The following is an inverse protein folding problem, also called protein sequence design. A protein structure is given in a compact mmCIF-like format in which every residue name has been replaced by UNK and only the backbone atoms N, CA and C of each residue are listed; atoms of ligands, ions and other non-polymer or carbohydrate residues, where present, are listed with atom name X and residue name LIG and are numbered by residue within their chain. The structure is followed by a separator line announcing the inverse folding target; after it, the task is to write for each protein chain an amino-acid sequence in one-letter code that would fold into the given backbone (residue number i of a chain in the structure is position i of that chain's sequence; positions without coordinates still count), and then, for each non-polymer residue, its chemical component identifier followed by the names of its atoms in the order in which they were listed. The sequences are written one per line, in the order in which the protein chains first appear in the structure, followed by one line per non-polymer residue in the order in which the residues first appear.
data_IF_281499455879
#
_entry.id   IF_281499455879
#
_cell.length_a   1.000
_cell.length_b   1.000
_cell.length_c   1.000
_cell.angle_alpha   90.00
_cell.angle_beta   90.00
_cell.angle_gamma   90.00
#
_symmetry.space_group_name_H-M   'P 1'
#
loop_
_entity.id
_entity.type
_entity.pdbx_description
1 polymer ?
#
# COMPACT_ATOMS: atom_id res chain seq x y z
N UNK A 1 20.15 -7.72 -19.85
CA UNK A 1 19.96 -8.90 -20.03
C UNK A 1 18.80 -8.82 -19.55
N UNK A 2 18.08 -8.45 -17.85
CA UNK A 2 16.95 -7.99 -18.09
C UNK A 2 16.23 -7.37 -18.55
N UNK A 3 16.33 -6.11 -19.20
CA UNK A 3 15.76 -5.10 -19.98
C UNK A 3 14.93 -5.98 -21.46
N UNK A 4 16.04 -6.82 -21.99
CA UNK A 4 16.04 -7.57 -23.34
C UNK A 4 15.17 -8.78 -22.64
N UNK A 5 14.91 -9.42 -21.78
CA UNK A 5 13.80 -10.21 -21.54
C UNK A 5 12.39 -9.74 -21.01
N UNK A 6 12.69 -8.44 -20.53
CA UNK A 6 11.45 -7.66 -20.33
C UNK A 6 10.33 -7.31 -21.27
N UNK A 7 11.57 -6.95 -22.35
CA UNK A 7 11.22 -6.10 -23.74
C UNK A 7 10.72 -7.49 -24.82
N UNK A 8 10.90 -8.58 -24.68
CA UNK A 8 10.67 -9.61 -25.01
C UNK A 8 9.03 -10.17 -24.78
N UNK A 9 8.48 -10.31 -23.56
CA UNK A 9 7.65 -10.52 -23.16
C UNK A 9 6.47 -9.36 -23.66
N UNK A 10 6.51 -8.06 -23.61
CA UNK A 10 5.99 -7.53 -23.74
C UNK A 10 5.45 -7.08 -25.25
N UNK A 11 6.41 -7.48 -26.22
CA UNK A 11 6.22 -7.30 -27.75
C UNK A 11 5.76 -8.63 -28.27
N UNK A 12 6.09 -9.88 -27.18
CA UNK A 12 5.13 -10.70 -27.85
C UNK A 12 4.30 -11.11 -28.85
N UNK A 13 2.97 -10.68 -28.68
CA UNK A 13 1.84 -9.99 -29.22
C UNK A 13 1.85 -9.32 -30.73
N UNK A 14 3.18 -8.31 -30.88
CA UNK A 14 3.05 -7.67 -31.76
C UNK A 14 3.76 -8.48 -33.07
N UNK A 15 3.57 -7.71 -34.56
CA UNK A 15 3.81 -8.35 -35.75
C UNK A 15 5.55 -8.97 -35.44
N UNK A 16 5.56 -10.29 -36.10
CA UNK A 16 7.10 -10.91 -35.76
C UNK A 16 7.98 -9.76 -36.54
N UNK A 17 7.64 -9.48 -37.69
CA UNK A 17 8.72 -8.42 -38.17
C UNK A 17 9.00 -6.87 -37.60
N UNK A 18 8.12 -6.64 -36.72
CA UNK A 18 8.25 -5.20 -36.20
C UNK A 18 8.97 -5.49 -34.66
N UNK A 19 9.33 -6.83 -34.05
CA UNK A 19 9.33 -7.17 -32.63
C UNK A 19 10.56 -6.68 -32.49
N UNK A 20 12.02 -6.90 -33.21
CA UNK A 20 13.15 -6.74 -33.02
C UNK A 20 13.18 -4.90 -32.85
N UNK A 21 12.78 -4.62 -33.96
CA UNK A 21 12.33 -2.78 -33.91
C UNK A 21 12.30 -2.14 -32.30
N UNK A 22 10.92 -2.65 -31.86
CA UNK A 22 10.34 -2.34 -30.68
C UNK A 22 11.14 -2.73 -29.67
N UNK A 23 11.69 -3.91 -29.92
CA UNK A 23 12.78 -4.52 -28.19
C UNK A 23 13.76 -3.51 -28.50
N UNK A 24 14.46 -3.49 -29.50
CA UNK A 24 15.78 -2.45 -29.79
C UNK A 24 15.71 -0.71 -29.26
N UNK A 25 14.41 -0.17 -29.54
CA UNK A 25 13.76 0.91 -29.43
C UNK A 25 13.44 0.71 -27.52
N UNK A 26 12.87 -0.19 -27.09
CA UNK A 26 12.52 0.12 -25.79
C UNK A 26 13.58 -0.17 -24.89
N UNK A 27 14.51 -1.29 -25.70
CA UNK A 27 15.75 -1.31 -24.65
C UNK A 27 16.72 -0.28 -24.85
N UNK A 28 16.92 0.81 -25.72
CA UNK A 28 17.83 2.07 -25.79
C UNK A 28 16.76 3.21 -24.59
N UNK A 29 15.78 3.17 -24.77
CA UNK A 29 14.65 4.09 -23.51
C UNK A 29 15.44 3.95 -22.38
N UNK A 30 15.17 2.81 -21.63
CA UNK A 30 15.55 2.21 -20.68
C UNK A 30 17.09 2.27 -20.23
N UNK A 31 17.67 2.06 -21.11
CA UNK A 31 19.10 2.05 -20.84
C UNK A 31 19.88 2.92 -21.01
N UNK A 32 19.71 4.22 -21.68
CA UNK A 32 19.79 5.65 -21.31
C UNK A 32 18.99 6.37 -20.55
N UNK A 33 18.00 5.89 -19.56
CA UNK A 33 17.45 6.54 -18.13
C UNK A 33 16.09 7.19 -18.89
N UNK A 34 15.64 7.21 -20.48
CA UNK A 34 15.05 8.00 -20.83
C UNK A 34 13.30 7.34 -20.05
N UNK A 35 13.38 6.47 -19.68
CA UNK A 35 12.21 5.79 -19.04
C UNK A 35 12.64 4.93 -18.24
N UNK A 36 11.71 5.10 -16.79
CA UNK A 36 12.43 4.46 -15.64
C UNK A 36 11.01 3.49 -15.42
N UNK A 37 11.03 2.13 -14.85
CA UNK A 37 10.36 0.66 -14.96
C UNK A 37 9.98 1.20 -14.27
N UNK A 38 8.93 0.50 -13.26
CA UNK A 38 8.86 0.05 -11.41
C UNK A 38 9.11 -1.69 -11.40
N UNK A 39 9.63 -1.54 -10.28
CA UNK A 39 9.37 -3.26 -10.00
C UNK A 39 8.35 -4.24 -9.65
N UNK A 40 7.20 -3.92 -10.11
CA UNK A 40 6.34 -4.69 -10.07
C UNK A 40 6.53 -5.62 -11.40
N UNK A 41 6.24 -4.29 -12.65
CA UNK A 41 6.26 -4.42 -14.09
C UNK A 41 7.77 -5.38 -14.78
N UNK A 42 8.54 -5.16 -13.65
CA UNK A 42 10.11 -5.87 -13.99
C UNK A 42 9.97 -7.43 -13.49
N UNK A 43 9.14 -7.73 -11.95
CA UNK A 43 8.62 -8.65 -11.65
C UNK A 43 7.60 -9.39 -11.87
N UNK A 44 6.65 -9.02 -12.23
CA UNK A 44 5.68 -9.38 -12.77
C UNK A 44 5.32 -9.72 -14.68
N UNK A 45 6.65 -9.58 -14.97
CA UNK A 45 6.68 -10.21 -16.94
C UNK A 45 7.40 -11.41 -16.41
N UNK A 46 7.90 -11.59 -15.50
CA UNK A 46 9.00 -13.03 -15.60
C UNK A 46 8.54 -14.04 -14.57
N UNK A 47 7.25 -13.75 -13.44
CA UNK A 47 6.71 -14.77 -12.92
C UNK A 47 5.49 -15.15 -13.35
N UNK A 48 4.66 -15.60 -13.08
CA UNK A 48 3.03 -16.47 -13.27
C UNK A 48 1.98 -15.20 -12.33
N UNK A 49 2.83 -14.44 -11.82
CA UNK A 49 2.19 -13.67 -11.17
C UNK A 49 1.78 -11.67 -11.40
N UNK A 50 1.00 -11.78 -12.28
CA UNK A 50 0.95 -10.32 -13.50
C UNK A 50 0.17 -9.68 -12.61
N UNK A 51 0.92 -9.20 -11.37
CA UNK A 51 0.13 -7.99 -10.45
C UNK A 51 1.35 -6.66 -11.14
N UNK A 52 1.20 -5.47 -11.35
CA UNK A 52 1.54 -4.51 -12.54
C UNK A 52 1.57 -3.15 -11.44
N UNK A 53 0.77 -3.42 -10.70
CA UNK A 53 0.42 -2.07 -9.67
C UNK A 53 1.68 -2.00 -8.75
N UNK A 54 2.38 -0.79 -8.76
CA UNK A 54 3.27 -0.44 -7.50
C UNK A 54 2.70 -0.24 -6.34
N UNK A 55 2.16 0.74 -6.53
CA UNK A 55 1.02 1.10 -5.32
C UNK A 55 -0.50 1.22 -5.58
N UNK A 56 -0.90 1.15 -4.20
CA UNK A 56 -2.67 0.39 -4.11
C UNK A 56 -3.65 1.64 -3.38
N UNK A 57 -4.37 1.99 -3.22
CA UNK A 57 -4.84 3.13 -2.66
C UNK A 57 -6.09 2.60 -1.62
N UNK A 58 -6.29 2.30 -0.25
CA UNK A 58 -7.62 1.65 -0.05
C UNK A 58 -8.19 2.96 0.93
N UNK A 59 -9.41 2.98 0.79
CA UNK A 59 -10.26 3.83 1.81
C UNK A 59 -11.18 3.43 2.57
N UNK A 60 -10.94 3.52 3.37
CA UNK A 60 -11.54 3.01 4.45
C UNK A 60 -12.81 4.22 5.51
N UNK A 61 -13.87 3.41 5.42
CA UNK A 61 -15.39 3.94 5.56
C UNK A 61 -15.58 3.57 7.03
N UNK A 62 -16.20 4.86 8.13
CA UNK A 62 -16.63 4.65 9.44
C UNK A 62 -17.37 3.86 9.57
N UNK A 63 -17.57 2.43 9.66
CA UNK A 63 -18.38 1.33 9.99
C UNK A 63 -17.10 -0.29 9.70
N UNK A 64 -17.58 -1.31 10.82
CA UNK A 64 -16.52 -2.27 11.17
C UNK A 64 -16.46 -3.01 9.90
N UNK A 65 -17.48 -3.30 8.78
CA UNK A 65 -17.62 -3.92 7.65
C UNK A 65 -16.46 -3.15 6.35
N UNK A 66 -16.58 -2.06 6.53
CA UNK A 66 -15.24 -1.13 5.86
C UNK A 66 -14.06 -1.57 6.34
N UNK A 67 -13.96 -1.51 7.49
CA UNK A 67 -12.53 -1.36 8.44
C UNK A 67 -12.04 -2.80 7.75
N UNK A 68 -13.15 -4.20 7.86
CA UNK A 68 -12.45 -5.04 7.73
C UNK A 68 -12.25 -5.51 6.50
N UNK A 69 -13.08 -4.63 5.54
CA UNK A 69 -12.80 -5.09 4.25
C UNK A 69 -11.62 -4.41 3.61
N UNK A 70 -11.47 -2.96 3.99
CA UNK A 70 -10.59 -2.82 3.84
C UNK A 70 -8.39 -3.29 4.21
N UNK A 71 -8.88 -3.93 5.58
CA UNK A 71 -7.94 -4.62 6.18
C UNK A 71 -7.63 -5.98 5.29
N UNK A 72 -8.80 -6.73 5.00
CA UNK A 72 -8.41 -7.74 3.95
C UNK A 72 -7.71 -7.67 2.58
N UNK A 73 -7.92 -6.31 2.04
CA UNK A 73 -7.53 -5.64 0.69
C UNK A 73 -6.36 -5.37 1.14
N UNK A 74 -5.69 -4.70 2.11
CA UNK A 74 -4.50 -4.65 2.39
C UNK A 74 -3.35 -5.80 2.10
N UNK A 75 -4.09 -6.87 2.72
CA UNK A 75 -3.29 -8.05 3.39
C UNK A 75 -3.31 -8.93 1.82
N UNK A 76 -4.12 -8.52 0.90
CA UNK A 76 -3.74 -9.29 -0.48
C UNK A 76 -3.38 -8.67 -1.39
N UNK A 77 -3.41 -6.72 -1.21
CA UNK A 77 -2.62 -6.61 -2.06
C UNK A 77 -0.59 -6.52 -1.33
N UNK A 78 -0.84 -6.53 -0.26
CA UNK A 78 0.67 -6.61 -0.36
C UNK A 78 1.34 -8.08 -0.19
N UNK A 79 0.76 -9.11 0.08
CA UNK A 79 0.85 -10.62 -0.55
C UNK A 79 1.08 -10.73 -2.35
N UNK A 80 0.80 -9.52 -2.40
CA UNK A 80 1.01 -9.13 -4.37
C UNK A 80 1.97 -8.39 -4.90
N UNK A 81 3.21 -7.79 -3.89
CA UNK A 81 3.64 -6.58 -3.96
C UNK A 81 3.61 -5.00 -4.20
N UNK A 82 2.45 -4.94 -4.00
CA UNK A 82 2.22 -3.40 -3.52
C UNK A 82 2.49 -3.14 -2.65
N UNK A 83 2.76 -1.58 -2.49
CA UNK A 83 2.98 -0.67 -1.21
C UNK A 83 1.62 -0.25 -1.13
N UNK A 84 1.28 -0.26 0.10
CA UNK A 84 -0.55 0.40 0.34
C UNK A 84 0.12 1.97 0.61
N UNK A 85 -1.12 2.74 0.44
CA UNK A 85 -1.73 3.97 0.76
C UNK A 85 -3.32 4.15 1.55
N UNK A 86 -3.08 4.02 2.76
CA UNK A 86 -4.83 3.90 3.80
C UNK A 86 -5.49 4.99 3.65
N UNK A 87 -6.28 5.65 3.14
CA UNK A 87 -7.47 6.72 3.96
C UNK A 87 -8.08 6.30 5.00
N UNK A 88 -7.49 6.27 6.37
CA UNK A 88 -8.11 6.23 7.44
C UNK A 88 -8.94 7.29 8.04
N UNK A 89 -8.81 8.42 7.45
CA UNK A 89 -9.10 9.88 7.93
C UNK A 89 -10.94 9.78 7.88
N UNK A 90 -11.95 9.00 7.23
CA UNK A 90 -13.36 8.86 7.69
C UNK A 90 -13.38 8.02 9.16
N UNK A 91 -12.62 7.05 9.79
CA UNK A 91 -13.00 6.69 11.26
C UNK A 91 -13.20 7.78 12.35
N UNK A 92 -14.06 7.38 13.05
CA UNK A 92 -14.75 8.59 14.35
C UNK A 92 -13.52 8.31 14.82
N UNK A 93 -13.08 9.28 15.73
CA UNK A 93 -12.21 9.46 17.19
C UNK A 93 -12.57 8.52 18.19
N UNK A 94 -12.18 8.53 19.49
CA UNK A 94 -12.51 8.46 20.57
C UNK A 94 -13.19 8.76 21.23
N UNK A 95 -14.56 7.70 21.86
CA UNK A 95 -15.73 8.41 22.44
C UNK A 95 -16.86 9.28 21.74
N UNK A 96 -16.66 8.66 20.14
CA UNK A 96 -17.78 8.77 19.59
C UNK A 96 -18.67 8.14 19.38
N UNK A 97 -19.88 8.53 19.98
CA UNK A 97 -21.41 7.83 19.78
C UNK A 97 -21.18 6.78 18.53
N UNK A 98 -21.89 5.58 19.19
CA UNK A 98 -22.36 4.71 18.32
C UNK A 98 -23.41 3.69 18.81
N UNK A 99 -24.51 2.86 18.30
CA UNK A 99 -25.99 3.01 18.63
C UNK A 99 -26.75 3.97 18.95
N UNK A 100 -26.89 5.03 18.78
CA UNK A 100 -27.58 5.73 19.46
C UNK A 100 -27.08 6.16 20.79
N UNK A 101 -25.84 6.03 20.83
CA UNK A 101 -25.04 6.44 22.29
C UNK A 101 -25.00 5.32 23.35
N UNK A 102 -25.11 4.19 23.22
CA UNK A 102 -25.08 2.97 24.11
C UNK A 102 -23.76 2.68 24.37
N UNK A 103 -23.07 3.12 22.96
CA UNK A 103 -21.72 2.55 23.33
C UNK A 103 -20.32 3.90 22.92
N UNK A 104 -19.39 3.87 22.95
CA UNK A 104 -18.58 4.65 22.68
C UNK A 104 -17.51 3.84 21.76
N UNK A 105 -17.06 4.63 20.75
CA UNK A 105 -15.91 4.34 19.83
C UNK A 105 -14.68 4.11 20.92
N UNK A 106 -13.67 3.47 20.54
CA UNK A 106 -12.31 2.98 20.85
C UNK A 106 -10.85 3.65 20.31
N UNK A 107 -12.15 4.20 19.44
CA UNK A 107 -10.98 5.40 18.50
C UNK A 107 -9.97 4.80 17.59
N UNK A 108 -9.43 5.45 16.83
CA UNK A 108 -8.21 4.77 15.78
C UNK A 108 -7.49 4.19 15.96
N UNK A 109 -6.41 4.09 16.40
CA UNK A 109 -5.62 3.31 17.01
C UNK A 109 -5.43 2.06 16.91
N UNK A 110 -6.26 1.63 17.59
CA UNK A 110 -6.33 0.14 17.62
C UNK A 110 -7.05 -0.55 16.32
N UNK A 111 -7.26 -0.03 15.03
CA UNK A 111 -7.58 -0.27 13.99
C UNK A 111 -6.21 -0.15 13.35
N UNK A 112 -5.69 1.24 13.10
CA UNK A 112 -4.22 1.20 12.65
C UNK A 112 -2.99 0.02 13.60
N UNK A 113 -3.31 -0.13 14.48
CA UNK A 113 -2.23 -1.39 14.90
C UNK A 113 -3.10 -2.82 14.43
N UNK A 114 -4.12 -2.95 13.83
CA UNK A 114 -4.63 -3.82 12.81
C UNK A 114 -4.20 -3.85 11.76
N UNK A 115 -3.97 -2.55 11.02
CA UNK A 115 -3.33 -2.66 9.60
C UNK A 115 -1.62 -2.73 9.62
N UNK A 116 -1.18 -2.57 10.62
CA UNK A 116 0.00 -2.71 10.99
C UNK A 116 0.54 -4.24 11.09
N UNK A 117 -0.15 -4.88 12.01
CA UNK A 117 -0.49 -6.42 12.26
C UNK A 117 -0.92 -6.64 10.58
N UNK A 118 -1.40 -6.93 10.07
CA UNK A 118 -2.02 -7.48 8.03
C UNK A 118 -0.57 -7.03 7.54
N UNK A 119 -0.39 -5.34 7.44
CA UNK A 119 0.85 -5.28 6.94
C UNK A 119 2.24 -5.98 7.02
N UNK A 120 2.22 -6.34 7.87
CA UNK A 120 3.33 -7.26 8.57
C UNK A 120 2.98 -8.77 8.32
N UNK A 121 1.89 -9.29 8.52
CA UNK A 121 2.17 -10.97 8.62
C UNK A 121 1.98 -11.12 6.70
N UNK A 122 1.42 -9.98 6.28
CA UNK A 122 1.91 -10.59 4.34
C UNK A 122 2.91 -10.12 3.72
N UNK A 123 3.69 -11.15 3.65
CA UNK A 123 5.12 -10.83 3.16
C UNK A 123 5.44 -10.59 1.09
N UNK A 124 6.01 -10.55 1.28
CA UNK A 124 5.66 -10.37 -0.47
C UNK A 124 6.67 -11.09 -0.66
N UNK A 125 6.50 -12.26 -0.87
CA UNK A 125 7.48 -13.55 -1.15
C UNK A 125 8.69 -14.04 0.03
N UNK A 126 8.17 -13.17 1.24
CA UNK A 126 9.43 -14.03 2.51
C UNK A 126 10.27 -13.05 2.41
N UNK A 127 10.98 -12.16 1.26
CA UNK A 127 12.15 -11.39 0.92
C UNK A 127 12.13 -9.85 1.48
N UNK A 128 11.14 -9.20 1.26
CA UNK A 128 10.39 -8.00 1.64
C UNK A 128 9.19 -7.97 2.41
N UNK A 129 9.11 -7.28 3.49
CA UNK A 129 8.44 -6.78 4.06
C UNK A 129 7.11 -6.22 3.41
N UNK A 130 5.42 -6.25 3.73
CA UNK A 130 4.79 -5.09 3.23
C UNK A 130 4.66 -3.89 3.89
N UNK A 131 4.63 -2.38 2.88
CA UNK A 131 4.98 -1.09 3.60
C UNK A 131 3.50 -0.45 3.30
N UNK A 132 3.18 0.03 4.30
CA UNK A 132 1.86 0.90 3.96
C UNK A 132 1.84 2.60 4.68
N UNK A 133 1.61 3.31 3.99
CA UNK A 133 1.04 4.62 4.55
C UNK A 133 -0.17 5.01 5.03
N UNK A 134 -0.79 5.51 6.27
CA UNK A 134 -1.79 5.94 6.49
C UNK A 134 -2.17 7.69 6.86
N UNK A 135 -3.14 7.76 5.74
CA UNK A 135 -3.65 9.42 5.26
C UNK A 135 -4.71 9.58 6.43
N UNK A 136 -4.10 10.79 7.34
CA UNK A 136 -5.32 11.76 7.91
C UNK A 136 -5.43 13.02 7.98
N UNK A 137 -6.69 13.61 7.35
CA UNK A 137 -6.93 14.71 7.46
C UNK A 137 -6.34 15.51 8.82
N UNK A 138 -5.69 16.77 8.74
CA UNK A 138 -5.13 17.89 10.00
C UNK A 138 -6.03 17.67 11.22
N UNK A 139 -7.60 17.90 10.66
CA UNK A 139 -8.44 17.93 11.70
C UNK A 139 -9.45 17.17 12.17
N UNK A 140 -8.29 15.91 11.81
CA UNK A 140 -8.88 14.35 12.91
C UNK A 140 -9.16 14.56 14.21
N UNK A 141 -10.04 14.05 15.02
CA UNK A 141 -10.27 14.55 16.37
C UNK A 141 -8.95 13.70 17.03
N UNK A 142 -8.45 12.62 16.71
CA UNK A 142 -7.29 11.84 17.40
C UNK A 142 -5.68 12.23 16.90
N UNK A 143 -6.14 13.52 15.93
CA UNK A 143 -4.60 13.83 15.11
C UNK A 143 -3.42 14.07 16.01
N UNK A 144 -3.46 14.74 17.25
CA UNK A 144 -2.17 14.60 18.31
C UNK A 144 -1.81 13.93 18.53
N UNK A 145 -2.49 12.80 18.94
CA UNK A 145 -2.23 10.89 19.44
C UNK A 145 -1.64 10.37 17.85
N UNK A 146 -2.21 10.96 16.97
CA UNK A 146 -1.51 10.08 15.88
C UNK A 146 -0.23 10.47 15.41
N UNK A 147 -0.18 11.67 15.90
CA UNK A 147 1.56 12.53 15.24
C UNK A 147 2.44 12.00 16.13
N UNK A 148 2.27 11.45 16.93
CA UNK A 148 3.04 10.65 18.15
C UNK A 148 3.16 9.39 18.61
N UNK A 149 2.03 8.76 17.48
CA UNK A 149 2.60 7.05 17.22
C UNK A 149 4.16 6.49 16.93
N UNK A 150 4.53 7.19 16.07
CA UNK A 150 6.08 6.93 15.99
C UNK A 150 7.20 7.07 17.11
N UNK A 151 6.74 8.02 17.90
CA UNK A 151 7.53 8.80 19.06
C UNK A 151 7.75 7.72 20.23
N UNK A 152 8.93 7.92 20.67
CA UNK A 152 9.30 7.13 22.02
C UNK A 152 8.96 7.46 22.97
N UNK A 153 7.96 8.39 23.25
CA UNK A 153 7.63 9.33 24.17
C UNK A 153 6.10 8.69 25.15
N UNK A 154 5.89 7.66 24.28
CA UNK A 154 4.69 6.49 24.47
C UNK A 154 4.71 5.68 24.96
N UNK A 155 3.81 5.20 25.55
CA UNK A 155 3.45 3.53 26.18
C UNK A 155 3.66 2.91 24.91
N UNK A 156 4.17 1.39 25.33
CA UNK A 156 4.46 0.29 24.14
C UNK A 156 3.01 0.24 23.44
N UNK A 157 1.60 0.40 24.32
CA UNK A 157 0.81 -0.28 23.68
C UNK A 157 0.25 1.35 22.69
N UNK A 158 0.39 2.37 22.75
CA UNK A 158 0.40 3.39 22.03
C UNK A 158 1.15 3.65 20.36
N UNK A 159 1.96 2.48 20.59
CA UNK A 159 2.99 2.81 19.47
C UNK A 159 2.56 1.93 17.96
N UNK A 160 2.79 2.59 16.95
CA UNK A 160 2.09 2.20 15.35
C UNK A 160 3.27 2.38 14.78
N UNK A 161 4.42 2.08 14.86
CA UNK A 161 6.01 2.49 13.90
C UNK A 161 6.23 1.78 12.77
N UNK A 162 5.60 0.69 12.10
CA UNK A 162 5.81 0.15 10.95
C UNK A 162 5.19 0.59 9.84
N UNK A 163 3.37 1.73 9.72
CA UNK A 163 3.54 2.69 8.79
C UNK A 163 3.70 3.82 9.36
N UNK A 164 3.76 4.49 8.15
CA UNK A 164 3.87 5.66 7.85
C UNK A 164 2.46 6.33 7.98
N UNK A 165 2.74 7.36 8.15
CA UNK A 165 1.54 9.03 8.61
C UNK A 165 2.06 9.60 7.37
N UNK A 166 0.61 9.99 6.63
CA UNK A 166 0.46 11.38 5.93
C UNK A 166 0.04 12.53 6.55
N UNK A 167 -0.37 13.58 6.75
CA UNK A 167 -1.53 14.78 6.79
C UNK A 167 -1.92 15.45 6.27
N UNK A 168 -3.13 15.16 5.79
CA UNK A 168 -3.95 16.04 4.84
C UNK A 168 -4.25 17.39 5.56
N UNK A 169 -3.59 18.86 5.35
CA UNK A 169 -3.92 20.04 5.05
C UNK A 169 -5.08 20.30 4.48
#
# INVERSE_FOLDING_TARGET
YMYMLISAVLFKNYPKEKRLTYVKRYYEAVSTFKINIPTPIMAGLRTPLRQFASCVLVDSDDSLDSIFSSDMAIGRYVAQRAGIGINAGRIRGLGSKIRGGEVQHTGVIPFLKKFESTVRCCTQNGVRGGSATVHFPIWHQEIEDILVLKNNKGTEDNRVRKLDYSIQI
#
